data_IF_500660839331
#
_entry.id   IF_500660839331
#
_cell.length_a   1.000
_cell.length_b   1.000
_cell.length_c   1.000
_cell.angle_alpha   90.00
_cell.angle_beta   90.00
_cell.angle_gamma   90.00
#
_symmetry.space_group_name_H-M   'P 1'
#
loop_
_entity.id
_entity.type
_entity.pdbx_description
1 polymer ?
#
# COMPACT_ATOMS: atom_id res chain seq x y z
N UNK A 1 52.78 -8.09 51.72
CA UNK A 1 52.66 -8.02 50.33
C UNK A 1 51.17 -8.52 49.62
N UNK A 2 51.01 -9.66 50.27
CA UNK A 2 49.72 -10.71 49.31
C UNK A 2 48.51 -9.92 49.18
N UNK A 3 48.25 -9.20 50.36
CA UNK A 3 47.05 -8.28 51.01
C UNK A 3 47.05 -6.71 50.08
N UNK A 4 48.09 -6.02 49.40
CA UNK A 4 47.66 -5.12 48.39
C UNK A 4 47.67 -5.38 47.15
N UNK A 5 48.18 -6.72 46.50
CA UNK A 5 47.96 -7.09 45.49
C UNK A 5 46.77 -7.86 45.31
N UNK A 6 46.01 -8.44 45.84
CA UNK A 6 44.48 -9.15 46.20
C UNK A 6 43.63 -7.51 46.07
N UNK A 7 43.93 -5.98 46.84
CA UNK A 7 43.02 -5.09 46.81
C UNK A 7 43.18 -4.38 45.18
N UNK A 8 44.77 -4.30 44.58
CA UNK A 8 45.05 -3.95 43.20
C UNK A 8 44.25 -4.38 42.61
N UNK A 9 44.13 -5.76 42.42
CA UNK A 9 42.95 -6.88 41.44
C UNK A 9 41.64 -6.17 41.28
N UNK A 10 41.29 -5.91 42.68
CA UNK A 10 39.46 -5.70 42.62
C UNK A 10 39.56 -4.39 42.08
N UNK A 11 40.46 -3.46 42.49
CA UNK A 11 40.26 -2.25 41.80
C UNK A 11 40.69 -2.42 40.57
N UNK A 12 41.16 -3.20 39.95
CA UNK A 12 41.08 -3.33 38.53
C UNK A 12 40.30 -3.66 37.49
N UNK A 13 39.30 -4.74 38.51
CA UNK A 13 37.94 -5.12 37.92
C UNK A 13 37.26 -4.62 38.06
N UNK A 14 37.06 -3.34 39.40
CA UNK A 14 35.93 -2.02 39.05
C UNK A 14 36.10 -1.58 38.18
N UNK A 15 36.97 -0.85 37.89
CA UNK A 15 37.38 -0.04 36.73
C UNK A 15 37.18 -0.85 35.33
N UNK A 16 37.27 -1.72 35.21
CA UNK A 16 36.89 -2.50 33.99
C UNK A 16 34.89 -2.64 33.88
N UNK A 17 34.59 -2.80 34.73
CA UNK A 17 32.69 -2.31 34.68
C UNK A 17 32.61 -1.18 34.71
N UNK A 18 33.41 -0.16 34.91
CA UNK A 18 32.63 1.51 35.27
C UNK A 18 33.14 1.86 33.39
N UNK A 19 33.83 1.66 32.78
CA UNK A 19 34.62 1.44 31.56
C UNK A 19 33.14 1.05 30.25
N UNK A 20 32.24 -0.05 30.83
CA UNK A 20 31.84 -0.40 29.87
C UNK A 20 30.17 0.44 29.86
N UNK A 21 30.00 1.35 30.62
CA UNK A 21 29.08 2.41 30.67
C UNK A 21 28.98 3.69 29.86
N UNK A 22 29.84 3.99 29.37
CA UNK A 22 30.03 5.37 28.57
C UNK A 22 30.55 4.83 27.26
N UNK A 23 29.71 4.53 26.64
CA UNK A 23 29.73 5.04 24.97
C UNK A 23 28.44 4.49 24.36
N UNK A 24 27.12 4.57 25.05
CA UNK A 24 26.24 4.54 24.27
C UNK A 24 26.87 5.78 23.27
N UNK A 25 27.39 5.80 22.08
CA UNK A 25 26.98 6.78 21.40
C UNK A 25 25.69 6.46 21.12
N UNK A 26 24.49 7.61 20.70
CA UNK A 26 23.09 7.29 20.59
C UNK A 26 23.41 6.47 19.00
N UNK A 27 23.16 5.38 18.69
CA UNK A 27 23.27 5.34 17.23
C UNK A 27 22.19 5.97 16.55
N UNK A 28 22.44 6.65 15.62
CA UNK A 28 21.71 7.60 15.07
C UNK A 28 20.68 6.43 14.48
N UNK A 29 19.18 6.97 14.77
CA UNK A 29 17.98 5.46 15.02
C UNK A 29 17.63 6.03 13.40
N UNK A 30 18.17 4.79 12.56
CA UNK A 30 17.39 4.86 11.23
C UNK A 30 16.05 4.39 10.93
N UNK A 31 15.29 5.22 10.45
CA UNK A 31 13.99 4.84 9.57
C UNK A 31 14.46 4.62 8.39
N UNK A 32 14.10 3.66 8.02
CA UNK A 32 13.80 3.09 6.08
C UNK A 32 12.25 3.25 5.57
N UNK A 33 12.17 4.22 4.24
CA UNK A 33 10.70 3.90 3.98
C UNK A 33 10.79 3.36 2.58
N UNK A 34 10.13 1.84 2.53
CA UNK A 34 9.88 1.38 0.57
C UNK A 34 8.84 1.67 0.40
N UNK A 35 9.24 1.75 -0.94
CA UNK A 35 8.03 2.42 -1.43
C UNK A 35 8.38 2.32 -3.48
N UNK A 36 7.67 2.77 -3.79
CA UNK A 36 7.57 2.19 -5.40
C UNK A 36 8.38 2.98 -6.03
N UNK A 37 9.36 2.89 -7.56
CA UNK A 37 9.89 3.81 -7.62
C UNK A 37 9.21 5.10 -8.50
N UNK A 38 9.70 5.86 -8.42
CA UNK A 38 8.84 7.23 -8.90
C UNK A 38 8.27 7.31 -10.33
N UNK A 39 8.07 6.67 -11.37
CA UNK A 39 7.85 6.85 -12.37
C UNK A 39 7.04 7.13 -12.84
N UNK A 40 5.14 7.03 -12.69
CA UNK A 40 3.90 7.65 -13.03
C UNK A 40 3.26 7.66 -12.20
N UNK A 41 2.27 8.35 -12.60
CA UNK A 41 0.74 9.09 -12.00
C UNK A 41 1.04 9.23 -10.48
N UNK A 42 0.09 8.44 -9.18
CA UNK A 42 0.21 8.83 -8.02
C UNK A 42 1.46 8.27 -6.79
N UNK A 43 1.84 7.44 -7.45
CA UNK A 43 2.95 6.19 -7.06
C UNK A 43 4.28 7.35 -7.51
N UNK A 44 4.85 7.77 -8.40
CA UNK A 44 5.56 8.59 -8.61
C UNK A 44 5.77 10.22 -7.51
N UNK A 45 4.40 11.03 -7.36
CA UNK A 45 4.37 11.70 -6.35
C UNK A 45 5.09 11.27 -5.00
N UNK A 46 4.50 10.36 -4.48
CA UNK A 46 4.29 9.80 -3.39
C UNK A 46 5.82 8.97 -3.25
N UNK A 47 6.35 8.60 -3.85
CA UNK A 47 7.51 8.43 -3.99
C UNK A 47 8.19 9.70 -3.74
N UNK A 48 8.58 10.44 -4.89
CA UNK A 48 9.19 12.35 -4.75
C UNK A 48 9.19 13.07 -3.43
N UNK A 49 7.69 12.86 -2.87
CA UNK A 49 7.54 13.62 -0.96
C UNK A 49 7.93 12.41 -0.15
N UNK A 50 7.91 10.97 -0.40
CA UNK A 50 8.61 10.46 0.40
C UNK A 50 9.93 10.75 0.39
N UNK A 51 10.82 10.50 -0.35
CA UNK A 51 12.29 10.94 -0.72
C UNK A 51 12.76 12.20 -0.02
N UNK A 52 12.06 13.78 -0.56
CA UNK A 52 12.01 14.56 -0.03
C UNK A 52 11.96 14.90 1.34
N UNK A 53 10.79 13.63 1.93
CA UNK A 53 10.83 14.00 3.44
C UNK A 53 12.14 13.42 4.78
N UNK A 54 12.64 12.48 3.80
CA UNK A 54 13.57 11.54 4.14
C UNK A 54 14.62 12.48 4.08
N UNK A 55 15.28 13.41 3.14
CA UNK A 55 15.92 14.03 3.10
C UNK A 55 15.94 15.41 3.99
N UNK A 56 14.85 15.92 4.11
CA UNK A 56 14.69 16.86 5.22
C UNK A 56 14.66 16.53 6.84
N UNK A 57 14.25 15.29 6.91
CA UNK A 57 14.11 14.73 8.47
C UNK A 57 15.88 14.47 8.71
N UNK A 58 16.51 13.82 8.02
CA UNK A 58 17.84 13.82 7.55
C UNK A 58 18.88 15.16 7.91
N UNK A 59 18.94 16.20 7.20
CA UNK A 59 19.09 17.42 7.25
C UNK A 59 18.57 17.86 8.75
N UNK A 60 18.43 17.69 9.74
CA UNK A 60 18.23 18.08 10.97
C UNK A 60 18.44 17.04 11.99
N UNK A 61 18.68 16.08 11.50
CA UNK A 61 20.60 15.51 12.70
C UNK A 61 19.97 14.80 13.40
N UNK A 62 18.24 14.45 13.91
CA UNK A 62 18.39 14.33 14.85
C UNK A 62 18.27 12.21 14.38
N UNK A 63 17.45 12.29 13.38
CA UNK A 63 16.99 10.68 12.92
C UNK A 63 17.62 10.99 11.33
N UNK A 64 18.25 9.33 11.22
CA UNK A 64 18.49 9.06 9.71
C UNK A 64 17.34 8.53 9.11
N UNK A 65 16.73 9.01 7.98
CA UNK A 65 15.84 8.60 7.11
C UNK A 65 16.04 8.30 5.85
N UNK A 66 15.68 7.26 5.06
CA UNK A 66 16.30 6.81 3.78
C UNK A 66 14.98 6.13 3.24
N UNK A 67 14.98 6.64 1.70
CA UNK A 67 14.27 6.04 0.73
C UNK A 67 14.63 5.14 0.14
N UNK A 68 14.50 3.77 0.13
CA UNK A 68 14.55 2.99 -1.08
C UNK A 68 13.63 2.43 -1.59
N UNK A 69 13.40 2.59 -3.04
CA UNK A 69 12.62 2.82 -4.18
C UNK A 69 12.76 1.49 -4.87
N UNK A 70 12.09 0.69 -5.03
CA UNK A 70 11.58 -0.56 -5.49
C UNK A 70 10.53 -0.83 -6.62
N UNK A 71 10.82 -1.72 -7.50
CA UNK A 71 10.18 -1.93 -9.10
C UNK A 71 8.72 -3.14 -8.61
N UNK A 72 9.36 -3.94 -7.76
CA UNK A 72 8.52 -5.64 -7.35
C UNK A 72 8.62 -5.90 -6.15
N UNK A 73 7.22 -6.73 -5.80
CA UNK A 73 7.93 -7.12 -4.38
C UNK A 73 9.09 -8.15 -3.63
N UNK A 74 9.63 -8.75 -5.10
CA UNK A 74 10.95 -9.40 -4.55
C UNK A 74 12.48 -8.67 -4.10
N UNK A 75 12.17 -7.39 -4.88
CA UNK A 75 13.01 -6.55 -4.84
C UNK A 75 12.87 -5.79 -3.05
N UNK A 76 11.53 -5.52 -2.39
CA UNK A 76 11.39 -4.91 -1.67
C UNK A 76 11.77 -6.30 -0.43
N UNK A 77 11.05 -7.37 -0.89
CA UNK A 77 12.14 -8.32 0.15
C UNK A 77 13.49 -8.14 0.30
N UNK A 78 14.48 -7.75 -0.90
CA UNK A 78 16.15 -8.12 -0.65
C UNK A 78 16.18 -6.80 0.20
N UNK A 79 15.41 -5.72 -0.03
CA UNK A 79 15.13 -4.35 0.66
C UNK A 79 15.38 -4.84 2.27
N UNK A 80 14.32 -5.38 2.70
CA UNK A 80 13.76 -5.97 4.05
C UNK A 80 15.40 -6.52 4.50
N UNK A 81 15.63 -7.37 3.96
CA UNK A 81 17.05 -8.28 4.41
C UNK A 81 18.24 -7.25 4.38
N UNK A 82 18.40 -6.66 3.69
CA UNK A 82 19.74 -5.29 3.60
C UNK A 82 19.64 -4.41 5.05
N UNK A 83 18.06 -4.25 5.24
CA UNK A 83 18.02 -3.41 7.02
C UNK A 83 17.81 -4.05 7.34
N UNK A 84 17.83 -5.51 8.00
CA UNK A 84 17.93 -6.43 8.89
C UNK A 84 19.31 -6.76 9.00
N UNK A 85 20.31 -6.64 7.79
CA UNK A 85 21.61 -6.91 7.86
C UNK A 85 22.51 -5.82 8.02
N UNK A 86 22.07 -4.45 8.62
CA UNK A 86 22.73 -3.29 8.28
C UNK A 86 22.24 -2.99 10.42
N UNK A 87 21.31 -3.66 10.29
CA UNK A 87 21.44 -3.68 12.21
C UNK A 87 21.39 -2.17 12.59
N UNK A 88 20.72 -1.07 11.81
CA UNK A 88 21.28 0.15 12.70
C UNK A 88 19.24 0.57 12.47
N UNK A 89 18.22 -0.22 12.13
CA UNK A 89 16.59 -0.05 11.90
C UNK A 89 16.11 0.43 13.39
N UNK A 90 15.69 1.58 13.80
CA UNK A 90 14.21 1.45 14.24
C UNK A 90 13.29 1.70 13.97
N UNK A 91 12.69 1.52 12.95
CA UNK A 91 11.26 1.16 12.08
C UNK A 91 11.95 1.37 10.45
N UNK A 92 11.05 0.77 10.10
CA UNK A 92 10.39 0.89 8.72
C UNK A 92 8.60 1.32 8.17
N UNK A 93 8.92 2.24 7.41
CA UNK A 93 7.62 2.36 6.59
C UNK A 93 7.55 1.76 5.43
N UNK A 94 6.41 1.22 4.77
CA UNK A 94 6.98 0.23 3.69
C UNK A 94 4.83 0.22 3.05
N UNK A 95 5.41 0.72 1.91
CA UNK A 95 4.10 0.47 0.84
C UNK A 95 4.89 -0.65 0.07
N UNK A 96 4.09 -1.78 0.92
CA UNK A 96 3.83 -2.97 -0.46
C UNK A 96 3.54 -3.01 -1.76
N UNK A 97 4.68 -3.52 -3.04
CA UNK A 97 4.27 -3.23 -4.53
C UNK A 97 3.33 -4.24 -4.20
N UNK A 98 3.53 -5.69 -4.03
CA UNK A 98 2.67 -6.57 -4.34
C UNK A 98 2.69 -7.96 -3.24
N UNK A 99 2.19 -8.64 -2.89
CA UNK A 99 1.76 -9.77 -1.78
C UNK A 99 3.10 -10.42 -1.93
N UNK A 100 3.91 -10.70 -3.06
CA UNK A 100 5.45 -11.24 -2.81
C UNK A 100 6.09 -10.34 -2.27
N UNK A 101 6.00 -9.44 -1.56
CA UNK A 101 6.63 -8.31 -0.18
C UNK A 101 6.35 -9.50 1.06
N UNK A 102 5.24 -9.90 1.38
CA UNK A 102 5.19 -10.47 2.65
C UNK A 102 6.14 -11.15 2.85
N UNK A 103 6.91 -12.04 2.52
CA UNK A 103 8.03 -12.65 3.19
C UNK A 103 9.62 -11.62 3.80
N UNK A 104 9.45 -10.53 3.00
CA UNK A 104 10.40 -8.89 4.05
C UNK A 104 9.39 -8.73 4.86
N UNK A 105 8.35 -8.45 5.24
CA UNK A 105 7.63 -8.08 6.38
C UNK A 105 7.21 -9.32 7.10
N UNK A 106 7.28 -10.44 7.28
CA UNK A 106 7.92 -11.74 8.24
C UNK A 106 9.29 -11.53 8.72
N UNK A 107 10.15 -11.25 7.77
CA UNK A 107 11.53 -10.92 8.48
C UNK A 107 11.52 -9.86 9.34
N UNK A 108 11.05 -8.81 8.47
CA UNK A 108 11.21 -7.62 10.13
C UNK A 108 10.56 -8.17 11.21
N UNK A 109 9.82 -8.86 10.77
CA UNK A 109 8.32 -8.91 12.30
C UNK A 109 9.91 -10.00 12.96
N UNK A 110 10.11 -11.33 12.29
CA UNK A 110 11.19 -12.11 13.35
C UNK A 110 12.01 -11.28 13.92
N UNK A 111 12.86 -10.41 13.19
CA UNK A 111 13.63 -9.35 14.08
C UNK A 111 13.69 -8.42 14.72
N UNK A 112 12.49 -8.27 14.66
CA UNK A 112 11.37 -7.32 15.97
C UNK A 112 11.95 -6.02 15.27
N UNK A 113 12.08 -5.72 14.24
CA UNK A 113 11.81 -4.14 13.53
C UNK A 113 10.43 -4.43 13.05
N UNK A 114 10.19 -3.20 13.84
CA UNK A 114 8.84 -2.53 14.03
C UNK A 114 8.53 -1.92 12.56
N UNK A 115 7.34 -2.32 11.83
CA UNK A 115 6.96 -1.74 10.62
C UNK A 115 5.20 -1.14 10.34
N UNK A 116 5.17 0.01 9.51
CA UNK A 116 3.68 0.53 8.99
C UNK A 116 3.70 0.11 7.75
N UNK A 117 2.79 -0.45 7.70
CA UNK A 117 2.41 -0.28 6.22
C UNK A 117 1.51 0.76 5.90
N UNK A 118 1.56 1.11 4.65
CA UNK A 118 1.20 2.84 4.10
C UNK A 118 0.62 2.18 3.00
N UNK A 119 -0.58 2.48 2.96
CA UNK A 119 -1.47 2.68 0.91
C UNK A 119 -1.92 0.95 0.72
N UNK A 120 -0.59 0.39 0.69
CA UNK A 120 -1.13 -0.84 0.44
C UNK A 120 -0.73 -1.88 1.56
N UNK A 121 -1.34 -3.22 2.03
CA UNK A 121 -1.30 -3.50 2.69
C UNK A 121 -1.43 -5.27 2.28
N UNK A 122 -0.54 -6.22 2.80
CA UNK A 122 -0.63 -7.56 2.38
C UNK A 122 -1.50 -8.39 3.51
N UNK A 123 -2.80 -8.85 3.35
CA UNK A 123 -4.02 -9.74 4.44
C UNK A 123 -2.92 -10.71 5.31
N UNK A 124 -1.87 -11.68 4.77
CA UNK A 124 -1.42 -12.14 5.30
C UNK A 124 -0.59 -12.00 6.54
N UNK A 125 0.00 -10.87 6.57
CA UNK A 125 1.13 -10.23 7.19
C UNK A 125 0.47 -8.87 7.94
N UNK A 126 -1.08 -8.59 7.74
CA UNK A 126 -0.63 -7.17 8.30
C UNK A 126 -0.88 -6.82 9.70
N UNK A 127 -1.14 -8.32 10.74
CA UNK A 127 -1.24 -8.44 11.91
C UNK A 127 0.11 -8.46 12.34
N UNK A 128 1.33 -8.12 11.65
CA UNK A 128 2.80 -7.72 11.80
C UNK A 128 3.14 -6.29 12.17
N UNK A 129 2.71 -5.26 11.21
CA UNK A 129 2.67 -4.20 11.33
C UNK A 129 1.75 -3.80 12.51
N UNK A 130 2.38 -2.96 13.33
CA UNK A 130 2.55 -2.03 14.40
C UNK A 130 1.33 -0.80 13.80
N UNK A 131 0.89 -0.96 12.83
CA UNK A 131 0.13 -0.10 11.99
C UNK A 131 0.05 -0.03 10.78
N UNK A 132 -1.57 -0.32 10.16
CA UNK A 132 -1.67 -0.44 8.75
C UNK A 132 -2.21 1.11 8.48
N UNK A 133 -1.93 1.71 7.52
CA UNK A 133 -2.85 2.87 6.98
C UNK A 133 -3.12 2.89 5.89
N UNK A 134 -4.03 3.13 5.07
CA UNK A 134 -4.48 3.28 3.78
C UNK A 134 -5.88 4.10 4.14
N UNK A 135 -6.20 4.34 2.49
CA UNK A 135 -7.19 4.66 2.13
C UNK A 135 -8.33 3.57 2.45
N UNK A 136 -9.74 4.31 3.08
CA UNK A 136 -11.05 3.70 2.91
C UNK A 136 -11.36 2.88 1.38
N UNK A 137 -10.96 2.00 0.76
CA UNK A 137 -10.81 1.36 -0.56
C UNK A 137 -12.21 1.18 -0.62
N UNK A 138 -12.77 0.47 0.22
CA UNK A 138 -14.40 0.04 0.15
C UNK A 138 -15.29 1.08 0.14
N UNK A 139 -15.32 2.02 0.42
CA UNK A 139 -15.78 3.38 0.25
C UNK A 139 -15.51 4.28 -0.64
N UNK A 140 -14.30 3.61 -1.44
CA UNK A 140 -14.14 4.40 -3.06
C UNK A 140 -15.16 3.65 -3.80
N UNK A 141 -15.22 2.41 -3.65
CA UNK A 141 -15.39 1.35 -4.68
C UNK A 141 -17.14 1.70 -4.23
N UNK A 142 -17.59 1.54 -3.45
CA UNK A 142 -19.21 2.07 -3.31
C UNK A 142 -19.65 3.46 -3.30
N UNK A 143 -18.58 4.59 -3.86
CA UNK A 143 -18.74 5.58 -4.09
C UNK A 143 -18.77 5.80 -5.63
N UNK A 144 -18.42 4.99 -6.42
CA UNK A 144 -18.52 5.05 -7.87
C UNK A 144 -19.37 3.99 -8.23
N UNK A 145 -19.89 3.03 -7.36
CA UNK A 145 -21.49 1.97 -7.47
C UNK A 145 -22.49 2.79 -7.52
N UNK A 146 -22.80 3.75 -6.30
CA UNK A 146 -23.40 4.87 -6.18
C UNK A 146 -23.20 6.32 -7.78
N UNK A 147 -22.69 6.55 -7.79
CA UNK A 147 -22.48 7.22 -8.67
C UNK A 147 -22.97 6.92 -9.95
N UNK A 148 -22.47 5.32 -9.86
CA UNK A 148 -22.85 4.91 -11.92
C UNK A 148 -24.57 4.70 -11.54
N UNK A 149 -25.35 3.86 -10.52
CA UNK A 149 -26.51 3.70 -10.33
C UNK A 149 -27.05 4.98 -10.45
N UNK A 150 -26.53 6.53 -10.11
CA UNK A 150 -27.53 7.85 -10.33
C UNK A 150 -27.24 8.12 -11.81
N UNK A 151 -26.86 8.26 -12.66
CA UNK A 151 -26.21 7.57 -13.64
C UNK A 151 -26.70 6.69 -14.64
N UNK A 152 -27.91 5.97 -14.03
CA UNK A 152 -28.77 5.06 -15.08
C UNK A 152 -27.89 4.22 -15.27
N UNK A 153 -26.97 3.12 -14.31
CA UNK A 153 -26.74 2.08 -14.34
C UNK A 153 -27.36 1.14 -14.21
N UNK A 154 -27.85 0.29 -14.72
CA UNK A 154 -28.62 -1.24 -14.50
C UNK A 154 -28.16 -2.55 -14.32
N UNK A 155 -28.92 -3.50 -13.58
CA UNK A 155 -28.59 -4.87 -14.20
C UNK A 155 -28.31 -5.04 -15.75
N UNK A 156 -26.90 -5.44 -16.29
CA UNK A 156 -27.04 -5.90 -17.48
C UNK A 156 -26.48 -5.34 -18.68
N UNK A 157 -26.38 -3.93 -17.94
CA UNK A 157 -25.47 -2.99 -18.68
C UNK A 157 -23.95 -3.31 -18.96
N UNK A 158 -23.44 -2.92 -19.73
CA UNK A 158 -22.10 -3.43 -20.20
C UNK A 158 -20.91 -2.76 -19.54
N UNK A 159 -19.99 -3.18 -18.64
CA UNK A 159 -19.09 -2.17 -17.77
C UNK A 159 -18.00 -2.78 -18.52
N UNK A 160 -17.09 -1.96 -18.55
CA UNK A 160 -15.63 -1.76 -18.50
C UNK A 160 -15.15 -1.66 -17.41
N UNK A 161 -14.18 -3.00 -16.95
CA UNK A 161 -13.80 -2.25 -15.57
C UNK A 161 -11.78 -2.69 -15.49
N UNK A 162 -11.10 -1.32 -15.64
CA UNK A 162 -9.69 -1.10 -15.42
C UNK A 162 -9.38 -1.45 -14.04
N UNK A 163 -8.63 -2.44 -13.92
CA UNK A 163 -8.03 -2.68 -12.54
C UNK A 163 -6.32 -2.19 -12.72
N UNK A 164 -5.56 -1.26 -11.37
CA UNK A 164 -4.57 -1.28 -11.54
C UNK A 164 -3.39 -2.44 -11.48
N UNK A 165 -4.25 -3.62 -10.37
CA UNK A 165 -3.66 -4.96 -10.29
C UNK A 165 -3.93 -5.56 -9.39
N UNK A 166 -3.61 -6.49 -9.15
CA UNK A 166 -4.34 -8.13 -8.17
C UNK A 166 -4.27 -7.49 -7.01
N UNK A 167 -4.09 -6.37 -6.45
CA UNK A 167 -3.88 -6.20 -5.08
C UNK A 167 -4.76 -5.91 -4.31
N UNK A 168 -4.66 -5.87 -2.98
CA UNK A 168 -5.54 -5.07 -2.01
C UNK A 168 -6.56 -3.87 -2.42
N UNK A 169 -5.51 -3.29 -3.25
CA UNK A 169 -6.45 -1.80 -3.29
C UNK A 169 -7.65 -2.34 -4.58
N UNK A 170 -7.34 -2.71 -4.92
CA UNK A 170 -8.39 -2.90 -6.35
C UNK A 170 -9.55 -4.12 -6.09
N UNK A 171 -9.24 -5.33 -4.75
CA UNK A 171 -9.75 -5.87 -4.49
C UNK A 171 -10.86 -5.47 -3.81
N UNK A 172 -10.79 -4.54 -2.62
CA UNK A 172 -11.36 -3.77 -1.84
C UNK A 172 -11.86 -2.72 -2.50
N UNK A 173 -11.57 -2.30 -3.46
CA UNK A 173 -12.66 -1.55 -4.51
C UNK A 173 -13.80 -1.97 -5.12
N UNK A 174 -13.39 -3.54 -5.65
CA UNK A 174 -14.34 -4.41 -6.15
C UNK A 174 -15.29 -4.71 -4.86
N UNK A 175 -14.88 -4.70 -3.81
CA UNK A 175 -15.73 -5.54 -2.76
C UNK A 175 -17.04 -4.24 -2.50
N UNK A 176 -16.21 -3.27 -2.07
CA UNK A 176 -16.75 -2.10 -2.12
C UNK A 176 -18.31 -1.60 -2.56
N UNK A 177 -17.78 -1.89 -4.47
CA UNK A 177 -18.91 -1.48 -5.23
C UNK A 177 -19.84 -2.70 -4.84
N UNK A 178 -19.81 -3.97 -5.11
CA UNK A 178 -20.34 -5.22 -4.67
C UNK A 178 -21.57 -4.94 -3.77
N UNK A 179 -20.65 -4.62 -2.19
CA UNK A 179 -21.22 -4.51 -0.98
C UNK A 179 -22.72 -3.07 -1.46
N UNK A 180 -22.37 -2.38 -1.69
CA UNK A 180 -23.23 -1.11 -1.95
C UNK A 180 -23.95 -1.37 -2.81
N UNK A 181 -23.98 -2.32 -3.90
CA UNK A 181 -25.29 -2.34 -4.77
C UNK A 181 -26.19 -3.93 -4.40
N UNK A 182 -25.60 -4.59 -3.49
CA UNK A 182 -26.16 -5.44 -2.61
C UNK A 182 -26.37 -5.29 -1.55
N UNK A 183 -26.49 -3.70 -1.11
CA UNK A 183 -27.23 -3.49 0.41
C UNK A 183 -26.71 -3.75 1.47
N UNK A 184 -25.20 -4.05 1.50
CA UNK A 184 -24.89 -4.68 2.38
C UNK A 184 -24.31 -3.84 3.41
N UNK A 185 -23.58 -2.48 2.85
CA UNK A 185 -22.82 -1.62 2.92
C UNK A 185 -23.70 -0.31 2.35
N UNK A 186 -23.89 1.57 3.58
CA UNK A 186 -23.98 2.46 2.38
C UNK A 186 -22.45 3.22 1.90
N UNK A 187 -22.68 4.12 1.24
CA UNK A 187 -21.59 5.09 1.13
C UNK A 187 -22.36 6.37 1.29
N UNK A 188 -21.06 6.37 2.34
CA UNK A 188 -20.48 7.19 3.31
C UNK A 188 -19.73 8.48 2.40
N UNK A 189 -20.20 9.65 1.90
CA UNK A 189 -19.69 11.34 1.62
C UNK A 189 -19.01 11.32 2.60
N UNK A 190 -17.52 11.77 2.59
CA UNK A 190 -16.67 12.81 3.71
C UNK A 190 -17.31 13.82 3.16
N UNK A 191 -17.41 14.51 2.32
CA UNK A 191 -17.45 15.84 2.01
C UNK A 191 -18.65 16.29 2.61
N UNK A 192 -19.99 15.84 2.34
CA UNK A 192 -21.17 16.34 2.77
C UNK A 192 -21.23 15.89 4.36
N UNK A 193 -20.78 14.61 4.47
CA UNK A 193 -21.35 13.95 5.46
C UNK A 193 -22.38 13.28 5.57
N UNK A 194 -22.80 12.71 4.23
CA UNK A 194 -24.05 12.32 3.80
C UNK A 194 -23.78 10.76 3.60
N UNK A 195 -24.73 9.81 4.44
CA UNK A 195 -24.77 8.48 3.63
C UNK A 195 -25.87 7.91 2.79
N UNK A 196 -25.55 7.25 1.43
CA UNK A 196 -26.60 6.98 0.62
C UNK A 196 -26.40 5.56 0.17
N UNK A 197 -27.63 4.95 0.19
CA UNK A 197 -28.18 3.50 0.53
C UNK A 197 -28.36 3.45 -1.47
N UNK A 198 -27.88 1.98 -1.64
CA UNK A 198 -28.43 1.38 -3.20
C UNK A 198 -29.91 1.53 -3.28
N UNK A 199 -30.27 1.96 -4.45
CA UNK A 199 -31.53 2.50 -4.73
C UNK A 199 -32.42 0.87 -5.18
N UNK A 200 -31.67 -0.09 -5.90
CA UNK A 200 -31.91 -1.06 -6.59
C UNK A 200 -30.77 -2.22 -6.10
N UNK A 201 -31.29 -3.38 -5.08
CA UNK A 201 -30.25 -4.61 -4.91
C UNK A 201 -29.91 -5.48 -5.90
N UNK A 202 -28.65 -5.41 -6.43
CA UNK A 202 -28.37 -6.64 -7.41
C UNK A 202 -28.15 -7.72 -6.72
N UNK A 203 -28.15 -9.04 -7.24
CA UNK A 203 -27.34 -10.25 -7.00
C UNK A 203 -26.12 -10.44 -7.85
N UNK A 204 -25.65 -11.58 -6.87
CA UNK A 204 -24.21 -11.59 -7.59
C UNK A 204 -23.70 -12.21 -9.33
N UNK A 205 -24.99 -12.68 -9.95
CA UNK A 205 -25.05 -12.79 -10.66
C UNK A 205 -25.30 -11.97 -11.88
N UNK A 206 -26.00 -10.98 -11.53
CA UNK A 206 -25.85 -9.57 -11.93
C UNK A 206 -24.31 -8.92 -12.06
N UNK A 207 -23.95 -8.30 -11.03
CA UNK A 207 -22.80 -8.18 -10.13
C UNK A 207 -21.31 -8.69 -11.63
N UNK A 208 -21.24 -10.22 -11.40
CA UNK A 208 -20.43 -10.80 -12.16
C UNK A 208 -20.46 -10.33 -13.47
N UNK A 209 -20.82 -10.16 -14.80
CA UNK A 209 -20.40 -9.93 -15.70
C UNK A 209 -19.54 -8.13 -15.92
N UNK A 210 -20.15 -7.50 -14.58
CA UNK A 210 -19.55 -6.20 -14.48
C UNK A 210 -18.14 -6.04 -14.35
N UNK A 211 -17.44 -7.42 -13.98
CA UNK A 211 -15.58 -7.71 -13.25
C UNK A 211 -15.12 -8.34 -14.37
N UNK A 212 -16.05 -9.36 -14.58
CA UNK A 212 -15.52 -10.67 -15.74
C UNK A 212 -15.50 -10.65 -17.21
N UNK A 213 -16.54 -9.53 -17.74
CA UNK A 213 -16.84 -10.09 -19.28
C UNK A 213 -15.70 -8.63 -19.58
N UNK A 214 -15.43 -7.70 -19.43
CA UNK A 214 -14.28 -6.58 -20.08
C UNK A 214 -13.63 -5.98 -18.56
N UNK A 215 -12.70 -6.82 -18.62
CA UNK A 215 -12.01 -6.11 -16.96
C UNK A 215 -10.74 -6.32 -17.71
N UNK A 216 -9.34 -5.59 -16.92
CA UNK A 216 -8.40 -5.42 -17.36
C UNK A 216 -7.18 -5.16 -16.20
N UNK A 217 -6.22 -5.49 -16.29
CA UNK A 217 -5.26 -4.91 -15.33
C UNK A 217 -4.24 -3.69 -16.03
N UNK A 218 -4.32 -2.71 -15.74
CA UNK A 218 -3.67 -1.45 -16.62
C UNK A 218 -2.60 -1.40 -15.74
N UNK A 219 -2.05 -1.84 -15.10
CA UNK A 219 -0.94 -1.66 -14.40
C UNK A 219 -0.40 -0.01 -13.47
N UNK A 220 -2.00 0.49 -13.10
CA UNK A 220 -2.09 1.88 -12.84
C UNK A 220 -1.79 3.18 -13.93
N UNK A 221 -1.24 2.74 -15.21
CA UNK A 221 -1.17 3.22 -16.15
C UNK A 221 -2.19 3.71 -17.01
N UNK A 222 -2.13 4.95 -17.44
CA UNK A 222 -2.48 5.40 -19.01
C UNK A 222 -2.70 5.04 -19.96
N UNK A 223 -1.18 4.23 -20.36
CA UNK A 223 -0.79 4.22 -21.65
C UNK A 223 -1.47 2.14 -21.61
N UNK A 224 -1.56 1.91 -20.19
CA UNK A 224 -2.25 0.02 -19.95
C UNK A 224 -3.89 0.36 -20.38
N UNK A 225 -4.17 1.35 -19.85
CA UNK A 225 -6.00 1.27 -20.47
C UNK A 225 -5.76 1.76 -21.60
N UNK A 226 -5.56 2.55 -22.50
CA UNK A 226 -5.44 3.32 -23.86
C UNK A 226 -5.10 1.92 -24.81
N UNK A 227 -4.18 1.35 -24.46
CA UNK A 227 -3.96 -0.21 -24.83
C UNK A 227 -5.44 -0.77 -25.25
N UNK A 228 -5.59 -1.52 -24.43
CA UNK A 228 -6.88 -2.47 -23.94
C UNK A 228 -8.00 -1.58 -25.07
N UNK A 229 -8.24 -0.47 -24.43
CA UNK A 229 -9.37 0.56 -25.05
C UNK A 229 -9.51 0.31 -26.67
N UNK A 230 -8.03 1.06 -27.18
CA UNK A 230 -7.78 0.65 -28.28
C UNK A 230 -8.01 -0.52 -29.14
N UNK A 231 -7.81 -1.43 -28.76
CA UNK A 231 -7.95 -2.81 -29.42
C UNK A 231 -9.14 -3.66 -29.15
N UNK A 232 -10.04 -2.99 -28.35
CA UNK A 232 -11.01 -3.58 -28.00
C UNK A 232 -12.45 -3.12 -27.66
N UNK A 233 -12.79 -1.31 -27.71
CA UNK A 233 -13.45 -1.00 -27.49
C UNK A 233 -14.43 -0.67 -29.03
N UNK A 234 -14.12 -0.99 -30.09
CA UNK A 234 -15.23 -1.27 -31.20
C UNK A 234 -16.07 -2.57 -31.29
N UNK A 235 -15.22 -3.41 -30.72
CA UNK A 235 -16.13 -4.90 -30.14
C UNK A 235 -16.91 -4.93 -29.14
N UNK A 236 -16.68 -4.12 -27.99
CA UNK A 236 -17.36 -3.80 -26.80
C UNK A 236 -18.56 -3.04 -27.35
N UNK A 237 -18.41 -2.30 -27.90
CA UNK A 237 -19.53 -0.87 -28.31
C UNK A 237 -20.56 -1.91 -29.27
N UNK A 238 -19.95 -2.85 -30.34
CA UNK A 238 -21.02 -3.45 -31.39
C UNK A 238 -21.54 -4.32 -30.69
N UNK A 239 -21.05 -4.70 -29.31
CA UNK A 239 -21.85 -5.64 -28.76
C UNK A 239 -22.79 -5.70 -27.33
N UNK A 240 -22.49 -4.26 -26.93
CA UNK A 240 -23.39 -3.70 -26.35
C UNK A 240 -24.80 -3.09 -26.61
N UNK A 241 -25.63 -4.37 -26.14
CA UNK A 241 -27.15 -3.78 -26.27
C UNK A 241 -27.33 -3.18 -25.49
N UNK A 242 -27.03 -2.59 -24.35
CA UNK A 242 -27.49 -1.35 -23.31
C UNK A 242 -26.31 -0.19 -23.49
N UNK A 243 -26.54 0.35 -22.24
CA UNK A 243 -25.59 1.51 -21.74
C UNK A 243 -23.93 0.95 -21.68
N UNK A 244 -23.32 1.82 -22.17
CA UNK A 244 -21.94 1.23 -21.90
C UNK A 244 -20.95 2.37 -20.68
N UNK A 245 -20.27 1.47 -19.72
CA UNK A 245 -19.98 2.68 -18.74
C UNK A 245 -18.83 1.99 -18.45
N UNK A 246 -17.83 3.12 -18.38
CA UNK A 246 -16.06 2.30 -18.01
C UNK A 246 -16.26 2.81 -16.04
N UNK A 247 -15.30 1.47 -15.48
CA UNK A 247 -15.32 1.62 -14.64
C UNK A 247 -13.52 1.76 -14.21
N UNK A 248 -12.81 2.71 -14.12
CA UNK A 248 -11.41 2.92 -13.93
C UNK A 248 -10.88 2.73 -12.59
N UNK A 249 -10.72 2.37 -12.15
CA UNK A 249 -10.33 1.72 -10.34
C UNK A 249 -9.21 3.03 -9.95
N UNK A 250 -8.95 3.99 -10.59
CA UNK A 250 -7.86 5.18 -10.03
C UNK A 250 -8.23 6.39 -11.89
N UNK A 251 -7.21 7.32 -11.54
CA UNK A 251 -8.18 8.47 -11.92
C UNK A 251 -6.64 8.59 -13.24
N UNK A 252 -5.57 8.44 -12.99
CA UNK A 252 -4.14 8.10 -13.90
C UNK A 252 -4.83 7.37 -15.04
N UNK A 253 -5.90 5.79 -15.10
CA UNK A 253 -5.95 4.97 -16.06
C UNK A 253 -6.91 5.78 -16.74
N UNK A 254 -7.94 6.66 -16.49
CA UNK A 254 -9.28 7.43 -16.90
C UNK A 254 -8.51 8.28 -17.88
N UNK A 255 -7.15 8.49 -18.22
CA UNK A 255 -6.69 9.45 -19.26
C UNK A 255 -5.94 8.13 -20.82
N UNK A 256 -6.50 7.36 -19.97
CA UNK A 256 -5.93 6.44 -21.03
C UNK A 256 -6.87 6.37 -22.40
#
# INVERSE_FOLDING_TARGET
MKKIVVFMLVLVTMFSVFAQGASETSAKKTIYVLGPTPDHGWTAQAGSYAQAKCEEITAKGEIKAVYMAASSGEEQVDQCNTIIANGDASGVVMMALEDSAAAGQEALYAEKIPFISFDRFIESTMDYAILNYSGNNWQCGAGIAYWLQQNGMKPGDTVVTLYGDNGTVCKYREEGFRDFLKGNIDYSDKATGKSYHTTEVWTDAQLDPVFNTYSVVCNWSADGAYDYLEQKLDEIVAKADTNLYIYSMDDEMTFG
#
